data_IF_767536044617
#
_entry.id   IF_767536044617
#
_cell.length_a   1.000
_cell.length_b   1.000
_cell.length_c   1.000
_cell.angle_alpha   90.00
_cell.angle_beta   90.00
_cell.angle_gamma   90.00
#
_symmetry.space_group_name_H-M   'P 1'
#
loop_
_entity.id
_entity.type
_entity.pdbx_description
1 polymer ?
#
# COMPACT_ATOMS: atom_id res chain seq x y z
N UNK A 1 -18.16 -8.92 14.85
CA UNK A 1 -17.04 -9.69 14.32
C UNK A 1 -17.48 -11.45 13.87
N UNK A 2 -17.45 -11.95 14.96
CA UNK A 2 -17.89 -13.61 14.00
C UNK A 2 -18.59 -14.27 13.90
N UNK A 3 -19.83 -12.91 14.65
CA UNK A 3 -21.74 -13.57 13.95
C UNK A 3 -21.63 -13.02 12.61
N UNK A 4 -20.37 -12.23 12.03
CA UNK A 4 -20.57 -12.16 10.64
C UNK A 4 -19.53 -12.78 9.70
N UNK A 5 -19.35 -13.79 10.17
CA UNK A 5 -18.10 -14.65 9.62
C UNK A 5 -18.98 -15.92 8.71
N UNK A 6 -18.98 -15.62 7.15
CA UNK A 6 -19.30 -16.82 6.07
C UNK A 6 -18.42 -17.71 5.45
N UNK A 7 -18.13 -18.98 6.28
CA UNK A 7 -17.04 -19.87 5.78
C UNK A 7 -16.82 -19.56 4.21
N UNK A 8 -15.74 -19.56 3.69
CA UNK A 8 -15.70 -19.57 2.08
C UNK A 8 -16.11 -18.52 1.44
N UNK A 9 -16.62 -17.56 2.27
CA UNK A 9 -17.35 -16.37 1.60
C UNK A 9 -16.88 -14.72 1.91
N UNK A 10 -16.74 -14.67 3.52
CA UNK A 10 -16.80 -13.53 4.63
C UNK A 10 -16.22 -13.54 5.34
N UNK A 11 -14.75 -13.38 5.49
CA UNK A 11 -13.63 -13.38 6.52
C UNK A 11 -13.68 -11.40 7.02
N UNK A 12 -14.12 -11.70 8.18
CA UNK A 12 -14.13 -10.61 8.89
C UNK A 12 -12.80 -10.36 9.76
N UNK A 13 -11.68 -9.15 9.83
CA UNK A 13 -10.73 -8.88 10.80
C UNK A 13 -10.86 -7.90 12.12
N UNK A 14 -10.75 -8.26 13.38
CA UNK A 14 -10.94 -7.15 14.00
C UNK A 14 -9.91 -6.04 13.84
N UNK A 15 -10.76 -4.77 14.22
CA UNK A 15 -9.23 -3.87 14.12
C UNK A 15 -10.61 -2.07 14.72
N UNK A 16 -9.67 -1.30 14.77
CA UNK A 16 -9.90 -0.15 15.14
C UNK A 16 -9.11 0.66 14.19
N UNK A 17 -9.72 1.87 14.36
CA UNK A 17 -8.76 3.48 13.88
C UNK A 17 -8.16 4.12 14.74
N UNK A 18 -6.80 4.07 14.62
CA UNK A 18 -6.28 4.90 15.78
C UNK A 18 -5.70 6.43 15.47
N UNK A 19 -6.36 7.25 15.72
CA UNK A 19 -7.11 8.60 14.57
C UNK A 19 -6.30 9.59 15.48
N UNK A 20 -4.93 9.77 15.05
CA UNK A 20 -3.92 10.85 15.34
C UNK A 20 -3.75 11.85 14.56
N UNK A 21 -3.47 12.95 14.70
CA UNK A 21 -3.31 14.22 13.55
C UNK A 21 -1.86 14.31 12.93
N UNK A 22 -1.45 14.60 11.83
CA UNK A 22 -0.74 15.04 11.83
C UNK A 22 0.67 15.63 12.51
N UNK A 23 1.59 15.28 12.63
CA UNK A 23 2.60 14.22 11.69
C UNK A 23 2.57 12.98 12.28
N UNK A 24 1.73 12.36 13.28
CA UNK A 24 1.87 11.19 13.90
C UNK A 24 0.83 10.53 12.91
N UNK A 25 -0.55 11.01 12.53
CA UNK A 25 -1.18 10.31 11.41
C UNK A 25 -1.66 9.24 12.00
N UNK A 26 -3.25 9.15 11.05
CA UNK A 26 -3.86 7.85 11.18
C UNK A 26 -3.56 6.76 10.75
N UNK A 27 -3.84 5.55 11.78
CA UNK A 27 -3.71 4.20 11.27
C UNK A 27 -4.85 3.34 11.88
N UNK A 28 -5.10 2.55 10.30
CA UNK A 28 -5.99 1.17 10.91
C UNK A 28 -5.26 0.30 11.62
N UNK A 29 -5.26 -0.19 12.61
CA UNK A 29 -5.01 -1.10 13.26
C UNK A 29 -5.77 -2.80 12.70
N UNK A 30 -5.32 -3.60 12.62
CA UNK A 30 -5.87 -5.09 12.60
C UNK A 30 -5.47 -6.08 13.16
N UNK A 31 -6.24 -6.83 13.48
CA UNK A 31 -5.72 -8.35 14.63
C UNK A 31 -6.57 -9.72 13.84
N UNK A 32 -5.99 -10.77 13.72
CA UNK A 32 -6.72 -12.06 13.27
C UNK A 32 -7.42 -12.62 14.84
N UNK A 33 -7.13 -11.98 15.89
CA UNK A 33 -7.54 -13.03 17.27
C UNK A 33 -8.24 -11.89 18.18
N UNK A 34 -9.50 -12.23 18.48
CA UNK A 34 -10.67 -11.48 18.86
C UNK A 34 -10.02 -10.76 20.77
N UNK A 35 -10.39 -10.01 21.25
CA UNK A 35 -10.42 -9.78 22.65
C UNK A 35 -9.20 -8.55 23.06
N UNK A 36 -8.42 -8.37 21.52
CA UNK A 36 -7.79 -7.49 21.96
C UNK A 36 -8.12 -5.84 21.91
N UNK A 37 -7.79 -5.42 23.05
CA UNK A 37 -8.87 -3.71 23.43
C UNK A 37 -7.65 -2.84 22.56
N UNK A 38 -8.92 -1.73 22.30
CA UNK A 38 -7.65 -0.88 21.72
C UNK A 38 -6.72 0.07 22.44
N UNK A 39 -6.10 0.50 22.21
CA UNK A 39 -4.54 1.33 22.71
C UNK A 39 -5.14 2.92 22.66
N UNK A 40 -5.40 3.38 24.11
CA UNK A 40 -5.42 4.59 23.75
C UNK A 40 -4.48 5.52 23.38
N UNK A 41 -4.91 6.59 23.52
CA UNK A 41 -3.81 7.82 22.95
C UNK A 41 -2.83 7.67 24.03
N UNK A 42 -1.55 7.72 23.81
CA UNK A 42 -0.42 8.36 25.27
C UNK A 42 -0.43 9.55 25.32
N UNK A 43 0.01 10.23 26.24
CA UNK A 43 0.81 11.96 26.34
C UNK A 43 1.24 12.17 25.58
N UNK A 44 0.69 13.34 24.66
CA UNK A 44 1.78 13.75 23.63
C UNK A 44 2.56 13.01 22.27
N UNK A 45 0.71 12.17 22.43
CA UNK A 45 1.12 11.38 20.82
C UNK A 45 0.60 12.47 19.77
N UNK A 46 -0.85 12.73 20.29
CA UNK A 46 -1.59 14.29 19.73
C UNK A 46 -0.94 15.32 19.75
N UNK A 47 -0.81 16.02 18.54
CA UNK A 47 -0.52 17.44 17.92
C UNK A 47 -1.15 17.95 18.96
N UNK A 48 -0.22 19.06 18.79
CA UNK A 48 -0.44 20.14 19.41
C UNK A 48 0.09 21.63 18.61
N UNK A 49 -0.49 22.38 18.34
CA UNK A 49 -0.17 23.28 16.90
C UNK A 49 0.91 22.79 16.27
N UNK A 50 0.77 21.32 15.78
CA UNK A 50 1.28 20.65 14.97
C UNK A 50 3.17 19.71 15.32
N UNK A 51 2.76 20.13 16.89
CA UNK A 51 3.98 19.51 17.05
C UNK A 51 3.83 18.19 18.16
N UNK A 52 4.73 17.22 18.24
CA UNK A 52 4.05 16.05 19.16
C UNK A 52 4.90 16.30 20.03
N UNK A 53 4.89 15.64 21.34
CA UNK A 53 6.11 15.15 21.96
C UNK A 53 6.40 13.73 22.10
N UNK A 54 5.81 12.80 21.51
CA UNK A 54 6.10 11.30 21.42
C UNK A 54 5.68 11.19 19.53
N UNK A 55 6.29 10.28 19.19
CA UNK A 55 6.03 9.72 17.96
C UNK A 55 5.27 8.37 18.19
N UNK A 56 4.70 8.25 17.50
CA UNK A 56 3.04 7.04 17.01
C UNK A 56 4.25 6.02 17.35
N UNK A 57 4.94 5.80 16.52
CA UNK A 57 5.53 4.01 16.67
C UNK A 57 6.04 3.56 17.68
N UNK A 58 6.53 4.85 18.74
CA UNK A 58 7.12 4.17 20.44
C UNK A 58 6.28 3.97 20.70
N UNK A 59 4.90 3.98 21.09
CA UNK A 59 3.94 3.51 21.75
C UNK A 59 2.99 2.34 21.06
N UNK A 60 2.80 2.64 19.68
CA UNK A 60 1.72 1.75 18.79
C UNK A 60 2.79 0.19 18.69
N UNK A 61 3.70 0.30 18.02
CA UNK A 61 4.89 -0.91 17.76
C UNK A 61 5.00 -1.76 19.09
N UNK A 62 5.25 -1.85 20.15
CA UNK A 62 5.46 -2.59 20.82
C UNK A 62 4.52 -3.23 21.22
N UNK A 63 3.16 -2.46 21.47
CA UNK A 63 1.67 -2.94 21.84
C UNK A 63 1.37 -3.82 20.42
N UNK A 64 1.72 -3.09 18.79
CA UNK A 64 1.14 -4.16 18.00
C UNK A 64 2.07 -5.46 18.12
N UNK A 65 3.13 -5.65 18.21
CA UNK A 65 4.12 -6.99 18.66
C UNK A 65 3.74 -7.61 19.51
N UNK A 66 3.44 -7.12 21.08
CA UNK A 66 2.59 -7.92 21.79
C UNK A 66 1.22 -8.85 21.68
N UNK A 67 0.56 -8.23 20.57
CA UNK A 67 -0.92 -8.25 20.21
C UNK A 67 -0.83 -8.93 18.97
N UNK A 68 0.29 -9.38 18.74
CA UNK A 68 0.45 -9.84 17.16
C UNK A 68 -0.58 -9.33 16.23
N UNK A 69 -0.25 -7.90 15.97
CA UNK A 69 -1.43 -6.77 15.72
C UNK A 69 -0.45 -6.14 14.10
N UNK A 70 -1.15 -5.74 12.92
CA UNK A 70 -0.11 -4.98 12.22
C UNK A 70 -1.45 -3.54 12.37
N UNK A 71 -0.59 -2.59 11.66
CA UNK A 71 -1.30 -0.97 11.30
C UNK A 71 -0.75 -1.07 9.78
N UNK A 72 -1.81 0.07 9.27
CA UNK A 72 -1.57 0.98 8.09
C UNK A 72 -1.98 2.36 8.07
N UNK A 73 -0.72 3.14 7.92
CA UNK A 73 -1.03 4.71 7.72
C UNK A 73 -1.84 4.77 7.11
N UNK A 74 -3.22 5.19 7.07
CA UNK A 74 -3.89 5.82 6.14
C UNK A 74 -4.16 7.20 5.52
N UNK A 75 -4.83 7.98 4.70
CA UNK A 75 -4.71 9.16 4.33
C UNK A 75 -3.45 9.97 4.84
N UNK A 76 -2.22 9.21 3.87
CA UNK A 76 -1.02 9.59 4.45
C UNK A 76 -0.61 11.55 4.45
N UNK A 77 -0.95 11.83 2.59
CA UNK A 77 -1.06 12.79 2.23
C UNK A 77 -1.49 14.12 3.03
N UNK A 78 -2.13 14.14 4.01
CA UNK A 78 -3.58 15.18 4.97
C UNK A 78 -2.91 15.70 5.60
N UNK A 79 -3.92 16.17 7.08
CA UNK A 79 -3.98 16.70 7.73
C UNK A 79 -4.14 15.33 9.13
N UNK A 80 -4.42 14.22 8.64
CA UNK A 80 -5.00 13.03 9.57
C UNK A 80 -3.40 11.99 8.95
N UNK A 81 -2.52 12.53 8.01
CA UNK A 81 -1.33 11.47 7.42
C UNK A 81 0.11 12.02 8.69
N UNK A 82 1.15 11.49 7.83
CA UNK A 82 2.24 10.91 8.81
C UNK A 82 3.40 11.74 7.95
N UNK A 83 4.54 12.10 8.12
CA UNK A 83 5.58 12.75 7.43
C UNK A 83 7.15 11.65 7.32
N UNK A 84 6.46 10.12 7.91
CA UNK A 84 7.16 8.65 7.46
C UNK A 84 8.40 9.33 8.45
N UNK A 85 7.90 9.65 9.57
CA UNK A 85 8.90 9.81 11.00
C UNK A 85 9.26 8.56 11.36
N UNK A 86 8.75 7.48 11.34
CA UNK A 86 8.66 6.48 11.42
C UNK A 86 8.24 5.05 11.10
N UNK A 87 8.74 4.04 10.96
CA UNK A 87 8.07 2.99 9.92
C UNK A 87 9.02 1.77 10.95
N UNK A 88 7.91 0.50 11.17
CA UNK A 88 8.26 -0.84 11.84
C UNK A 88 8.00 -1.51 10.54
N UNK A 89 9.17 -2.06 9.43
CA UNK A 89 8.11 -3.35 8.40
C UNK A 89 7.84 -4.53 8.75
N UNK A 90 7.58 -4.64 9.85
CA UNK A 90 6.57 -5.96 10.48
C UNK A 90 5.57 -5.64 10.85
N UNK A 91 5.35 -4.71 11.50
CA UNK A 91 4.14 -3.92 12.11
C UNK A 91 3.57 -3.07 11.82
N UNK A 92 4.22 -2.51 10.42
CA UNK A 92 3.31 -1.61 9.75
C UNK A 92 3.99 -1.84 7.81
N UNK A 93 3.41 -2.92 7.52
CA UNK A 93 3.81 -3.59 6.28
C UNK A 93 2.85 -2.41 5.16
N UNK A 94 1.69 -2.11 5.41
CA UNK A 94 1.01 -1.53 4.33
C UNK A 94 0.71 -0.36 4.19
N UNK A 95 0.40 0.75 3.71
CA UNK A 95 0.05 1.84 3.34
C UNK A 95 -1.46 1.67 2.26
N UNK A 96 -2.28 2.98 2.62
CA UNK A 96 -3.37 3.35 1.97
C UNK A 96 -3.04 4.19 0.21
N UNK A 97 -2.19 3.44 -0.34
CA UNK A 97 -2.06 4.20 -1.18
C UNK A 97 -3.18 5.07 -2.13
N UNK A 98 -4.73 4.41 -1.89
CA UNK A 98 -5.75 5.08 -2.41
C UNK A 98 -6.79 5.07 -1.54
N UNK A 99 -7.62 6.15 -1.65
CA UNK A 99 -8.94 6.55 -0.44
C UNK A 99 -9.90 6.95 -1.29
N UNK A 100 -11.43 6.59 -1.41
CA UNK A 100 -11.98 6.49 -1.84
C UNK A 100 -13.09 7.46 -1.66
N UNK A 101 -13.11 8.79 -0.57
CA UNK A 101 -13.75 9.81 -0.08
C UNK A 101 -12.74 10.46 -0.28
N UNK A 102 -11.57 10.39 -0.66
CA UNK A 102 -10.45 11.31 -1.02
C UNK A 102 -9.65 11.64 -1.99
N UNK A 103 -8.41 11.03 -2.05
CA UNK A 103 -7.19 10.99 -3.60
C UNK A 103 -6.24 9.94 -3.47
N UNK A 104 -5.67 9.72 -4.04
CA UNK A 104 -4.42 8.86 -4.18
C UNK A 104 -3.25 9.38 -3.62
N UNK A 105 -2.21 8.97 -2.83
CA UNK A 105 -1.27 9.23 -2.20
C UNK A 105 0.06 8.63 -2.72
N UNK A 106 0.05 7.98 -3.97
CA UNK A 106 1.28 8.22 -4.68
C UNK A 106 2.95 9.04 -4.53
N UNK A 107 2.00 10.13 -5.10
CA UNK A 107 3.07 11.63 -5.29
C UNK A 107 2.14 12.63 -6.22
N UNK A 108 2.71 13.64 -5.79
CA UNK A 108 1.90 14.70 -6.51
C UNK A 108 1.78 15.18 -7.48
N UNK A 109 0.29 15.23 -8.05
CA UNK A 109 0.10 14.95 -9.41
C UNK A 109 -0.05 13.93 -10.01
N UNK A 110 0.52 12.75 -9.33
CA UNK A 110 0.07 11.10 -9.60
C UNK A 110 -1.50 11.74 -10.17
N UNK A 111 -1.93 10.59 -10.65
CA UNK A 111 -3.08 9.86 -11.46
C UNK A 111 -4.44 10.09 -10.09
N UNK A 112 -5.30 10.47 -9.77
CA UNK A 112 -6.03 11.39 -8.57
C UNK A 112 -5.46 11.30 -7.44
N UNK A 113 -4.11 12.10 -7.57
CA UNK A 113 -3.28 12.51 -6.89
C UNK A 113 -3.60 14.39 -6.91
N UNK A 114 -3.45 14.86 -5.18
CA UNK A 114 -3.45 15.92 -5.40
C UNK A 114 -2.08 16.94 -6.13
N UNK A 115 -2.56 18.17 -6.08
CA UNK A 115 -1.65 18.90 -6.55
C UNK A 115 -1.49 20.12 -6.07
N UNK A 116 0.26 20.93 -5.48
CA UNK A 116 -0.28 22.09 -4.72
C UNK A 116 -1.20 23.30 -5.32
N UNK A 117 -1.12 23.42 -6.39
CA UNK A 117 -2.10 24.60 -7.22
C UNK A 117 -3.05 24.57 -7.73
N UNK A 118 -3.87 22.78 -7.00
CA UNK A 118 -4.92 22.67 -7.00
C UNK A 118 -6.18 22.50 -5.86
N UNK A 119 -5.93 23.75 -5.33
CA UNK A 119 -6.66 23.30 -3.70
C UNK A 119 -8.20 22.37 -3.59
N UNK A 120 -8.79 22.24 -4.64
CA UNK A 120 -10.11 21.75 -5.07
C UNK A 120 -9.81 20.07 -4.63
N UNK A 121 -8.54 19.71 -4.59
CA UNK A 121 -8.00 18.29 -4.71
C UNK A 121 -7.64 18.19 -3.50
N UNK A 122 -7.16 19.21 -2.35
CA UNK A 122 -7.04 18.96 -1.17
C UNK A 122 -7.71 18.46 0.19
N UNK A 123 -8.44 17.44 -0.32
CA UNK A 123 -9.79 16.76 0.43
C UNK A 123 -8.75 16.51 1.92
N UNK A 124 -9.45 16.72 3.03
CA UNK A 124 -8.81 16.52 4.22
C UNK A 124 -7.22 17.26 4.41
N UNK A 125 -6.98 18.28 3.52
CA UNK A 125 -5.67 19.01 3.71
C UNK A 125 -4.90 18.61 2.69
N UNK A 126 -3.55 18.99 2.21
CA UNK A 126 -2.33 18.82 1.97
C UNK A 126 -1.18 18.91 2.46
N UNK A 127 -0.74 17.85 3.14
CA UNK A 127 0.73 17.52 3.29
C UNK A 127 1.93 16.76 2.47
N UNK A 128 2.35 17.17 1.60
CA UNK A 128 2.99 16.74 0.46
C UNK A 128 4.39 15.66 1.35
N UNK A 129 4.91 15.95 2.23
CA UNK A 129 5.30 15.12 2.97
C UNK A 129 5.15 14.03 3.22
N UNK A 130 3.94 13.37 3.14
CA UNK A 130 3.09 12.36 3.41
C UNK A 130 2.96 11.77 2.14
N UNK A 131 2.99 11.85 0.53
CA UNK A 131 3.29 10.67 -0.27
C UNK A 131 3.65 9.79 0.10
N UNK A 132 3.78 8.37 -0.61
CA UNK A 132 4.12 7.13 -0.68
C UNK A 132 5.81 7.12 -1.23
N UNK A 133 5.53 7.64 -2.41
CA UNK A 133 6.95 8.48 -2.79
C UNK A 133 8.06 8.83 -1.53
N UNK A 134 7.75 9.02 -0.66
CA UNK A 134 8.99 9.88 -0.05
C UNK A 134 9.14 8.85 1.15
N UNK A 135 8.02 7.79 1.56
CA UNK A 135 8.18 6.82 2.23
C UNK A 135 9.06 5.88 1.78
N UNK A 136 9.42 5.57 0.37
CA UNK A 136 9.86 4.69 -0.33
C UNK A 136 11.11 5.16 -0.54
N UNK A 137 11.57 6.49 -0.91
CA UNK A 137 12.94 7.13 -0.88
C UNK A 137 13.51 7.49 0.44
N UNK A 138 12.52 6.90 1.65
CA UNK A 138 13.49 6.75 3.06
C UNK A 138 14.00 4.91 3.38
N UNK A 139 13.60 4.12 2.01
CA UNK A 139 13.77 3.00 1.94
C UNK A 139 12.73 2.00 2.73
N UNK A 140 11.66 2.60 3.02
CA UNK A 140 10.73 1.98 3.77
C UNK A 140 10.23 1.00 2.41
N UNK A 141 9.98 -0.63 3.33
CA UNK A 141 9.51 -1.66 2.80
C UNK A 141 7.79 -2.06 3.00
N UNK A 142 7.26 -0.97 2.07
CA UNK A 142 5.98 -0.50 2.47
C UNK A 142 4.94 -1.02 1.16
N UNK A 143 3.82 -2.23 1.19
CA UNK A 143 3.35 -2.61 0.01
C UNK A 143 1.80 -1.45 0.86
N UNK A 144 0.93 -1.77 -0.76
CA UNK A 144 -0.29 -0.51 -0.91
C UNK A 144 -1.17 -1.62 -0.59
N UNK A 145 -2.10 -1.06 0.01
CA UNK A 145 -3.74 -1.26 -0.11
C UNK A 145 -4.56 -0.28 -0.41
N UNK A 146 -6.08 0.21 -0.71
CA UNK A 146 -6.97 0.95 -0.78
C UNK A 146 -7.96 0.75 -0.35
N UNK A 147 -8.55 1.62 0.66
CA UNK A 147 -9.94 1.58 1.10
C UNK A 147 -10.89 2.68 1.04
N UNK A 148 -12.15 2.36 1.32
CA UNK A 148 -13.27 3.19 1.16
C UNK A 148 -12.97 4.46 1.97
N UNK A 149 -13.21 4.28 3.19
CA UNK A 149 -13.10 5.49 4.75
C UNK A 149 -14.72 6.20 4.09
N UNK A 150 -15.26 6.05 5.64
CA UNK A 150 -16.26 6.97 5.93
C UNK A 150 -17.32 6.72 4.54
N UNK A 151 -18.00 7.54 3.12
CA UNK A 151 -19.09 6.86 2.91
C UNK A 151 -18.76 6.74 1.26
N UNK A 152 -17.77 6.09 0.79
CA UNK A 152 -17.09 5.72 -0.44
C UNK A 152 -17.85 4.43 -0.76
N UNK A 153 -18.19 4.00 -1.59
CA UNK A 153 -18.39 2.59 -1.50
C UNK A 153 -18.12 2.32 -2.88
N UNK A 154 -17.87 0.80 -3.41
CA UNK A 154 -17.90 -0.06 -4.59
C UNK A 154 -16.22 0.57 -5.59
N UNK A 155 -15.55 1.78 -5.04
CA UNK A 155 -14.28 2.19 -5.99
C UNK A 155 -12.70 2.26 -5.54
N UNK A 156 -12.98 1.22 -3.87
CA UNK A 156 -11.89 0.93 -3.27
C UNK A 156 -11.98 -0.45 -2.76
N UNK A 157 -10.31 -1.62 -3.34
CA UNK A 157 -10.36 -2.69 -3.07
C UNK A 157 -8.80 -3.03 -2.78
N UNK A 158 -8.96 -3.68 -1.29
CA UNK A 158 -7.64 -3.82 -0.94
C UNK A 158 -7.59 -5.59 -1.53
N UNK A 159 -6.76 -6.00 -2.24
CA UNK A 159 -6.61 -7.14 -2.73
C UNK A 159 -5.81 -8.18 -1.84
N UNK A 160 -5.82 -8.97 -1.32
CA UNK A 160 -5.02 -9.93 -0.54
C UNK A 160 -5.02 -11.21 -0.91
N UNK A 161 -3.51 -11.38 -1.69
CA UNK A 161 -2.81 -12.44 -2.11
C UNK A 161 -2.68 -13.41 -1.32
N UNK A 162 -3.58 -14.29 -0.55
CA UNK A 162 -2.98 -15.10 0.59
C UNK A 162 -3.38 -17.19 -0.01
N UNK A 163 -3.11 -17.81 0.16
CA UNK A 163 -2.92 -19.12 -0.05
C UNK A 163 -4.20 -19.53 0.49
N UNK A 164 -4.91 -19.67 1.59
CA UNK A 164 -6.08 -19.42 2.93
C UNK A 164 -6.85 -18.33 2.92
N UNK A 165 -8.15 -18.12 2.95
CA UNK A 165 -8.74 -17.06 3.50
C UNK A 165 -8.93 -16.86 5.24
N UNK A 166 -8.49 -17.50 6.06
CA UNK A 166 -8.55 -17.32 7.17
C UNK A 166 -8.17 -16.39 7.98
N UNK A 167 -8.70 -15.60 8.80
CA UNK A 167 -7.78 -14.39 9.93
C UNK A 167 -6.65 -14.40 9.51
N UNK A 168 -5.51 -15.55 10.17
CA UNK A 168 -4.52 -15.47 9.83
C UNK A 168 -3.70 -15.46 8.76
N UNK A 169 -4.53 -16.04 7.74
CA UNK A 169 -3.55 -16.31 6.26
C UNK A 169 -4.42 -14.75 5.51
N UNK A 170 -4.94 -14.42 6.10
CA UNK A 170 -5.02 -13.06 5.17
C UNK A 170 -3.91 -12.02 6.14
N UNK A 171 -4.14 -12.36 7.45
CA UNK A 171 -2.87 -11.62 8.35
C UNK A 171 -1.27 -11.52 7.73
N UNK A 172 -0.94 -13.18 7.66
CA UNK A 172 0.35 -13.59 7.27
C UNK A 172 0.29 -13.11 5.59
N UNK A 173 -0.26 -13.10 4.76
CA UNK A 173 -0.48 -12.44 3.32
C UNK A 173 0.10 -10.68 3.23
N UNK A 174 -0.68 -10.17 4.33
CA UNK A 174 -0.29 -8.68 4.46
C UNK A 174 0.96 -8.37 5.37
N UNK A 175 1.46 -9.10 5.90
CA UNK A 175 2.74 -9.15 6.78
C UNK A 175 3.76 -9.34 5.33
N UNK A 176 3.54 -10.12 4.99
CA UNK A 176 4.89 -10.13 3.32
C UNK A 176 4.30 -9.13 2.55
N UNK A 177 3.17 -7.84 2.67
CA UNK A 177 2.97 -7.42 1.77
C UNK A 177 2.28 -8.06 0.40
N UNK A 178 1.93 -9.13 0.54
CA UNK A 178 1.04 -9.74 -0.89
C UNK A 178 -0.07 -9.40 -0.48
N UNK A 179 -0.12 -7.47 -1.11
CA UNK A 179 -1.50 -6.67 -1.10
C UNK A 179 -1.30 -6.09 -2.60
N UNK A 180 -2.63 -5.93 -3.06
CA UNK A 180 -2.80 -5.06 -4.14
C UNK A 180 -3.65 -3.99 -4.28
N UNK A 181 -3.57 -2.60 -4.75
CA UNK A 181 -4.61 -1.84 -4.57
C UNK A 181 -5.45 -1.81 -5.89
N UNK A 182 -6.39 -1.55 -6.23
CA UNK A 182 -7.29 -0.87 -7.18
C UNK A 182 -8.48 -0.15 -7.05
N UNK A 183 -9.13 0.38 -7.79
CA UNK A 183 -10.04 1.26 -7.55
C UNK A 183 -11.48 0.53 -8.46
N UNK A 184 -11.51 -0.61 -9.09
CA UNK A 184 -12.21 -1.47 -9.69
C UNK A 184 -12.16 -2.83 -9.26
N UNK A 185 -12.92 -3.99 -10.06
CA UNK A 185 -12.74 -5.03 -10.13
C UNK A 185 -11.42 -5.42 -11.19
N UNK A 186 -10.50 -5.19 -10.76
CA UNK A 186 -9.35 -5.35 -11.68
C UNK A 186 -8.63 -6.22 -11.02
N UNK A 187 -7.68 -7.65 -11.85
CA UNK A 187 -6.79 -8.28 -11.35
C UNK A 187 -5.39 -7.51 -12.18
N UNK A 188 -4.33 -7.79 -11.23
CA UNK A 188 -3.25 -7.29 -11.33
C UNK A 188 -2.39 -8.10 -10.68
N UNK A 189 -1.45 -9.09 -11.15
CA UNK A 189 -0.69 -10.25 -10.94
C UNK A 189 0.71 -9.62 -11.59
N UNK A 190 1.63 -9.43 -10.45
CA UNK A 190 2.92 -9.22 -10.86
C UNK A 190 3.85 -9.81 -10.12
N UNK A 191 4.77 -10.53 -10.75
CA UNK A 191 5.69 -11.32 -10.45
C UNK A 191 7.07 -10.94 -10.71
N UNK A 192 8.12 -11.03 -10.31
CA UNK A 192 9.56 -11.71 -10.75
C UNK A 192 10.09 -12.77 -10.98
N UNK A 193 11.05 -12.93 -11.71
CA UNK A 193 11.09 -14.25 -11.97
C UNK A 193 13.11 -14.11 -12.11
N UNK A 194 13.91 -15.09 -11.61
CA UNK A 194 15.21 -15.25 -11.62
C UNK A 194 15.33 -16.77 -11.86
N UNK A 195 16.90 -16.98 -11.47
CA UNK A 195 17.13 -18.82 -12.38
C UNK A 195 17.44 -19.23 -10.89
N UNK A 196 16.25 -19.00 -9.70
CA UNK A 196 16.44 -19.57 -8.28
C UNK A 196 14.82 -19.56 -7.89
N UNK A 197 14.34 -18.58 -8.37
CA UNK A 197 13.03 -18.88 -7.92
C UNK A 197 12.05 -17.25 -8.84
N UNK A 198 10.40 -17.74 -8.09
CA UNK A 198 9.50 -16.95 -8.67
C UNK A 198 9.23 -15.77 -7.26
N UNK A 199 8.92 -14.41 -7.44
CA UNK A 199 9.03 -13.67 -6.26
C UNK A 199 7.52 -12.56 -6.43
N UNK A 200 6.31 -13.05 -5.74
CA UNK A 200 5.37 -12.25 -5.49
C UNK A 200 5.16 -10.75 -5.23
N UNK A 201 4.35 -10.01 -5.96
CA UNK A 201 4.33 -8.56 -5.44
C UNK A 201 4.52 -8.24 -3.78
N UNK A 202 5.18 -7.84 -3.56
CA UNK A 202 5.41 -7.98 -1.67
C UNK A 202 6.86 -7.95 -1.26
N UNK A 203 7.36 -9.29 -2.26
CA UNK A 203 8.59 -9.67 -1.46
C UNK A 203 9.50 -8.68 -1.63
N UNK A 204 10.95 -9.19 -0.66
CA UNK A 204 12.02 -8.63 -0.72
C UNK A 204 13.13 -9.93 -1.08
N UNK A 205 13.90 -9.62 -1.97
CA UNK A 205 15.07 -10.72 -2.43
C UNK A 205 15.90 -10.90 -2.73
N UNK A 206 17.01 -10.97 -3.20
CA UNK A 206 18.15 -10.87 -3.97
C UNK A 206 18.21 -11.68 -4.71
N UNK A 207 18.76 -11.29 -6.07
CA UNK A 207 18.66 -11.08 -7.40
C UNK A 207 20.21 -12.36 -7.75
N UNK A 208 19.89 -13.38 -8.30
CA UNK A 208 20.71 -14.67 -8.49
C UNK A 208 20.98 -14.02 -9.79
N UNK A 209 20.54 -13.44 -10.81
CA UNK A 209 20.64 -12.80 -12.10
C UNK A 209 20.05 -11.99 -12.79
N UNK A 210 19.63 -11.98 -13.98
CA UNK A 210 18.57 -10.63 -14.13
C UNK A 210 16.98 -10.70 -13.99
N UNK A 211 16.47 -10.35 -12.81
CA UNK A 211 15.15 -11.03 -12.70
C UNK A 211 14.41 -10.44 -13.97
N UNK A 212 13.04 -11.09 -14.24
CA UNK A 212 12.07 -10.91 -15.55
C UNK A 212 11.19 -10.20 -14.25
N UNK A 213 10.81 -9.06 -14.71
CA UNK A 213 9.23 -8.65 -14.47
C UNK A 213 7.98 -9.25 -14.88
N UNK A 214 7.54 -10.45 -14.72
CA UNK A 214 5.66 -10.69 -15.65
C UNK A 214 4.97 -9.97 -14.98
N UNK A 215 4.07 -9.17 -15.75
CA UNK A 215 2.99 -8.52 -15.31
C UNK A 215 1.94 -9.30 -16.40
N UNK A 216 1.00 -9.46 -15.46
CA UNK A 216 -0.36 -9.72 -16.06
C UNK A 216 -1.87 -8.60 -15.39
N UNK A 217 -2.54 -8.37 -16.36
CA UNK A 217 -3.46 -7.29 -15.97
C UNK A 217 -5.16 -8.10 -16.44
N UNK A 218 -5.63 -8.16 -15.86
CA UNK A 218 -7.51 -8.11 -16.36
C UNK A 218 -8.42 -7.18 -15.58
N UNK A 219 -8.29 -6.11 -16.34
CA UNK A 219 -9.52 -4.87 -16.08
C UNK A 219 -10.83 -5.26 -16.34
N UNK A 220 -11.63 -4.22 -15.92
CA UNK A 220 -13.32 -4.04 -16.35
C UNK A 220 -13.19 -3.39 -17.59
N UNK A 221 -12.48 -2.62 -18.19
CA UNK A 221 -12.68 -1.19 -19.31
C UNK A 221 -11.10 -1.92 -20.05
N UNK A 222 -10.90 -0.58 -21.42
CA UNK A 222 -9.74 -1.03 -21.98
C UNK A 222 -8.81 -0.33 -21.16
N UNK A 223 -7.20 -0.58 -21.31
CA UNK A 223 -6.03 -0.29 -20.34
C UNK A 223 -5.91 0.96 -21.46
N UNK A 224 -5.81 2.09 -20.33
CA UNK A 224 -5.11 3.31 -21.02
C UNK A 224 -3.50 2.77 -21.34
N UNK A 225 -3.18 3.07 -19.70
CA UNK A 225 -1.51 2.56 -19.78
C UNK A 225 -1.30 1.75 -18.64
N UNK A 226 -0.13 0.81 -18.68
CA UNK A 226 0.72 0.58 -17.67
C UNK A 226 1.86 0.99 -17.70
N UNK A 227 2.18 1.19 -16.40
CA UNK A 227 3.66 2.08 -16.22
C UNK A 227 4.36 0.64 -15.13
N UNK A 228 5.72 0.62 -15.67
CA UNK A 228 6.53 -0.04 -14.39
C UNK A 228 7.54 1.02 -13.79
N UNK A 229 7.28 1.34 -12.71
CA UNK A 229 8.46 2.52 -12.14
C UNK A 229 9.12 1.50 -11.07
N UNK A 230 10.35 2.17 -11.14
CA UNK A 230 11.90 1.41 -10.55
C UNK A 230 12.31 2.97 -9.72
N UNK A 231 12.36 2.55 -8.42
CA UNK A 231 13.15 3.54 -7.49
C UNK A 231 12.49 5.31 -8.01
N UNK A 232 11.07 5.15 -7.77
CA UNK A 232 10.61 5.98 -8.23
C UNK A 232 10.67 7.04 -9.65
N UNK A 233 11.02 6.51 -10.65
CA UNK A 233 11.68 6.62 -11.68
C UNK A 233 10.46 5.42 -12.84
N UNK A 234 9.96 6.50 -13.65
CA UNK A 234 9.01 5.65 -14.55
C UNK A 234 9.70 5.36 -15.86
N UNK A 235 10.04 3.85 -15.60
CA UNK A 235 11.56 2.91 -16.69
C UNK A 235 10.53 2.18 -17.83
N UNK A 236 9.74 1.67 -17.47
CA UNK A 236 8.69 0.91 -18.90
C UNK A 236 7.26 1.51 -18.85
N UNK A 237 6.68 1.29 -20.31
CA UNK A 237 5.37 1.88 -20.10
C UNK A 237 4.64 1.46 -21.70
N UNK A 238 3.43 0.87 -21.67
CA UNK A 238 2.72 0.05 -22.35
C UNK A 238 1.34 0.38 -22.12
N UNK A 239 0.71 0.93 -23.85
CA UNK A 239 -0.83 1.16 -24.06
C UNK A 239 -1.36 0.13 -25.05
N UNK A 240 -2.25 -0.99 -24.11
CA UNK A 240 -2.54 -2.26 -24.60
C UNK A 240 -3.83 -1.76 -25.71
N UNK A 241 -4.71 -0.89 -24.94
CA UNK A 241 -5.72 -0.61 -25.53
C UNK A 241 -6.92 -1.48 -25.60
N UNK A 242 -6.51 -2.54 -25.04
CA UNK A 242 -7.44 -3.68 -24.62
C UNK A 242 -7.89 -4.35 -23.44
N UNK A 243 -8.97 -4.86 -22.73
CA UNK A 243 -9.21 -5.13 -21.14
C UNK A 243 -7.78 -5.89 -20.79
N UNK A 244 -7.24 -6.90 -21.39
CA UNK A 244 -6.15 -7.29 -20.71
C UNK A 244 -4.96 -7.28 -21.61
N UNK A 245 -3.92 -7.40 -20.87
CA UNK A 245 -2.86 -7.23 -21.14
C UNK A 245 -1.60 -8.16 -20.26
N UNK A 246 -0.83 -9.21 -21.00
CA UNK A 246 0.20 -9.95 -20.37
C UNK A 246 1.94 -9.53 -21.18
N UNK A 247 3.18 -9.23 -20.18
CA UNK A 247 4.29 -8.94 -20.85
C UNK A 247 4.77 -9.51 -19.49
N UNK A 248 6.34 -9.66 -20.29
CA UNK A 248 7.98 -9.59 -19.55
C UNK A 248 8.71 -8.05 -19.69
N UNK A 249 8.99 -7.89 -18.91
CA UNK A 249 9.93 -6.40 -18.88
C UNK A 249 11.46 -6.93 -18.09
N UNK A 250 12.64 -6.64 -18.47
CA UNK A 250 13.46 -7.09 -18.18
C UNK A 250 14.16 -5.95 -18.01
N UNK A 251 14.49 -5.62 -17.13
CA UNK A 251 15.70 -3.93 -16.28
C UNK A 251 17.00 -4.28 -16.55
N UNK A 252 17.53 -3.82 -17.70
CA UNK A 252 19.08 -3.90 -18.21
C UNK A 252 19.44 -3.25 -17.63
N UNK A 253 19.32 -1.95 -17.03
CA UNK A 253 20.01 -1.04 -16.27
C UNK A 253 20.34 -1.34 -15.20
N UNK A 254 20.94 -2.64 -14.51
CA UNK A 254 20.84 -3.13 -13.27
C UNK A 254 21.93 -1.97 -12.25
N UNK A 255 22.10 -1.67 -10.86
CA UNK A 255 23.30 -1.58 -10.24
C UNK A 255 23.65 -2.47 -9.18
N UNK A 256 24.45 -2.62 -8.75
CA UNK A 256 24.53 -3.05 -7.00
C UNK A 256 24.28 -2.43 -6.49
N UNK A 257 23.38 -3.25 -5.32
CA UNK A 257 22.48 -2.38 -4.52
C UNK A 257 20.87 -2.50 -4.66
N UNK A 258 20.46 -1.86 -3.72
CA UNK A 258 18.41 -2.52 -3.99
C UNK A 258 18.18 -0.99 -4.53
N UNK A 259 17.48 -1.92 -5.41
CA UNK A 259 15.86 -1.68 -6.09
C UNK A 259 14.80 -2.16 -6.03
N UNK A 260 13.62 -0.76 -6.31
CA UNK A 260 11.86 -1.38 -5.80
C UNK A 260 11.73 -1.67 -7.15
N UNK A 261 10.52 -2.16 -7.54
CA UNK A 261 9.83 -2.44 -8.55
C UNK A 261 8.40 -2.49 -8.21
N UNK A 262 7.62 -1.41 -8.54
CA UNK A 262 5.94 -1.59 -8.70
C UNK A 262 5.30 -1.43 -9.87
N UNK A 263 4.24 -1.83 -10.29
CA UNK A 263 3.35 -1.49 -11.69
C UNK A 263 2.08 -0.78 -11.08
N UNK A 264 1.68 0.45 -12.36
CA UNK A 264 0.34 0.77 -11.77
C UNK A 264 -0.18 1.05 -13.74
N UNK A 265 -1.31 0.41 -13.07
CA UNK A 265 -2.34 0.17 -14.75
C UNK A 265 -3.20 1.68 -13.96
N UNK A 266 -3.53 2.15 -15.35
CA UNK A 266 -4.80 2.99 -15.61
C UNK A 266 -5.72 2.38 -16.81
N UNK A 267 -7.38 2.27 -16.62
CA UNK A 267 -7.96 2.04 -17.56
C UNK A 267 -8.63 3.53 -18.48
N UNK A 268 -9.00 3.24 -19.32
CA UNK A 268 -9.90 4.46 -20.32
C UNK A 268 -10.39 5.63 -19.24
N UNK A 269 -11.50 4.70 -17.88
CA UNK A 269 -12.46 5.74 -17.47
C UNK A 269 -11.95 5.89 -16.14
N UNK A 270 -10.21 5.84 -16.15
CA UNK A 270 -9.86 6.81 -15.27
C UNK A 270 -9.38 5.46 -13.49
N UNK A 271 -10.00 4.77 -13.81
CA UNK A 271 -9.85 3.44 -12.45
C UNK A 271 -8.48 3.04 -12.73
N UNK A 272 -7.51 2.99 -11.34
CA UNK A 272 -6.54 2.45 -11.35
C UNK A 272 -6.39 1.36 -10.50
N UNK A 273 -4.75 0.58 -10.60
CA UNK A 273 -4.45 -0.67 -9.83
C UNK A 273 -2.71 -0.25 -9.49
N UNK A 274 -2.26 -0.39 -8.36
CA UNK A 274 -1.30 0.06 -8.20
C UNK A 274 -0.58 -1.38 -7.20
N UNK A 275 0.43 -2.52 -7.63
CA UNK A 275 0.89 -3.31 -6.85
C UNK A 275 1.87 -2.49 -5.89
N UNK A 276 1.91 -3.72 -5.40
CA UNK A 276 2.96 -3.76 -4.05
C UNK A 276 4.36 -3.95 -4.42
N UNK A 277 5.40 -3.28 -4.24
CA UNK A 277 6.91 -3.17 -4.65
C UNK A 277 7.65 -4.51 -4.70
N UNK A 278 7.95 -5.09 -5.35
CA UNK A 278 9.44 -5.89 -4.99
C UNK A 278 10.75 -5.30 -4.90
N UNK A 279 11.13 -5.93 -3.71
CA UNK A 279 12.67 -4.91 -3.49
C UNK A 279 13.45 -6.06 -3.76
N UNK A 280 14.69 -5.64 -4.72
CA UNK A 280 15.26 -6.46 -5.65
C UNK A 280 16.69 -5.85 -4.72
N UNK A 281 17.54 -7.10 -4.51
CA UNK A 281 18.95 -6.49 -3.66
C UNK A 281 19.63 -7.28 -5.45
N UNK A 282 20.39 -6.02 -5.87
CA UNK A 282 21.44 -6.73 -7.12
C UNK A 282 23.03 -6.83 -6.17
N UNK A 283 23.55 -8.02 -6.48
CA UNK A 283 24.70 -7.89 -6.40
C UNK A 283 25.78 -7.93 -7.13
#
# INVERSE_FOLDING_TARGET
MDLFQVPGRLTTLFGYERSLNYPNGHRNVAFAQRGVRTLPLADGEQAQQGKVKVNSGSVLYPYLRRNRGIAFSHTSHTNMGTDWRDNDPELEPLVEIYQGMRTSAEYEGAPKAPTKDNPATHQGGFKPEGFVWNAWAKGYKLGVQASSDHISTHISYSCVISEEGSREGLMDAMRRRHVYAATDNIILDVRMQDGEGEYLQGDAFTASGTPRLRVKVIGTRPIKDIRVIKDNRFVYSRQPDLPEAEFVFTDTETQAGQSYYYVRLRQKDGQIAWSSPLWVTYK
#
